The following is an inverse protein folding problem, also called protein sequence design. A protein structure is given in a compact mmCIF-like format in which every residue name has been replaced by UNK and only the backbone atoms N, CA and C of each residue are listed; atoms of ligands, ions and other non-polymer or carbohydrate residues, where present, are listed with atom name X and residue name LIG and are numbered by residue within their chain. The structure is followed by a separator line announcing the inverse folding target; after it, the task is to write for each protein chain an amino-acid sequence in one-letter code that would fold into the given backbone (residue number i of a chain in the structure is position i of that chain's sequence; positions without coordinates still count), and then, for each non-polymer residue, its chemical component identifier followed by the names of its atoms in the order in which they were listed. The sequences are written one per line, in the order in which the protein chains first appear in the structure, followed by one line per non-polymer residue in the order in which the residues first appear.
data_IF_965360223657
#
_entry.id   IF_965360223657
#
_cell.length_a   1.000
_cell.length_b   1.000
_cell.length_c   1.000
_cell.angle_alpha   90.00
_cell.angle_beta   90.00
_cell.angle_gamma   90.00
#
_symmetry.space_group_name_H-M   'P 1'
#
loop_
_entity.id
_entity.type
_entity.pdbx_description
1 polymer ?
#
# COMPACT_ATOMS: atom_id res chain seq x y z
N UNK A 1 7.61 -18.60 2.05
CA UNK A 1 8.66 -17.72 1.39
C UNK A 1 8.16 -16.49 1.43
N UNK A 2 8.88 -15.28 1.56
CA UNK A 2 8.57 -13.93 1.35
C UNK A 2 8.11 -13.39 -0.16
N UNK A 3 6.77 -12.98 -0.13
CA UNK A 3 6.00 -12.65 -1.30
C UNK A 3 7.00 -11.18 -1.93
N UNK A 4 6.62 -10.17 -0.85
CA UNK A 4 7.51 -8.66 -0.79
C UNK A 4 8.73 -8.76 -0.24
N UNK A 5 9.28 -8.14 -0.11
CA UNK A 5 10.79 -7.69 0.53
C UNK A 5 10.29 -5.85 1.26
N UNK A 6 10.03 -4.95 0.33
CA UNK A 6 9.37 -3.91 -0.01
C UNK A 6 7.93 -3.61 -0.13
N UNK A 7 7.13 -2.73 0.86
CA UNK A 7 5.74 -2.54 1.09
C UNK A 7 5.88 -0.93 0.59
N UNK A 8 4.84 -0.48 -0.20
CA UNK A 8 4.26 1.30 -0.81
C UNK A 8 2.95 0.97 -0.12
N UNK A 9 2.65 2.12 0.45
CA UNK A 9 1.16 2.08 1.17
C UNK A 9 1.01 3.66 0.12
N UNK A 10 0.35 4.04 -0.65
CA UNK A 10 -0.20 4.87 -0.92
C UNK A 10 -1.38 5.92 -0.74
N UNK A 11 -1.32 6.94 -0.72
CA UNK A 11 -2.52 8.15 -0.50
C UNK A 11 -2.60 8.47 -1.47
N UNK A 12 -3.96 9.62 -1.24
CA UNK A 12 -4.29 10.33 -2.58
C UNK A 12 -3.66 10.03 -3.46
N UNK A 13 -3.92 9.88 -4.42
CA UNK A 13 -3.28 10.39 -5.89
C UNK A 13 -2.36 8.86 -6.63
N UNK A 14 -1.92 8.46 -5.39
CA UNK A 14 -1.03 6.98 -5.82
C UNK A 14 -2.09 5.71 -5.67
N UNK A 15 -2.72 5.56 -7.07
CA UNK A 15 -3.43 3.75 -6.90
C UNK A 15 -2.73 2.79 -7.76
N UNK A 16 -1.45 3.12 -8.13
CA UNK A 16 -1.01 2.22 -9.35
C UNK A 16 0.90 2.93 -9.28
N UNK A 17 1.40 2.30 -9.09
CA UNK A 17 2.97 2.37 -9.24
C UNK A 17 3.33 2.48 -10.81
N UNK A 18 3.69 3.12 -11.27
CA UNK A 18 4.65 3.37 -12.85
C UNK A 18 6.17 2.44 -12.85
N UNK A 19 5.75 1.56 -13.74
CA UNK A 19 6.91 0.72 -14.01
C UNK A 19 6.68 -0.98 -12.89
N UNK A 20 5.88 -0.82 -12.57
CA UNK A 20 5.40 -2.00 -11.62
C UNK A 20 5.35 -3.18 -12.74
N UNK A 21 6.20 -4.11 -13.17
CA UNK A 21 5.89 -5.41 -13.82
C UNK A 21 5.38 -6.74 -12.45
N UNK A 22 4.76 -7.61 -13.63
CA UNK A 22 4.33 -8.74 -13.22
C UNK A 22 3.30 -8.52 -12.32
N UNK A 23 2.37 -7.71 -12.36
CA UNK A 23 1.48 -7.45 -11.62
C UNK A 23 0.53 -8.50 -10.96
N UNK A 24 0.26 -8.55 -10.36
CA UNK A 24 -1.02 -9.73 -9.17
C UNK A 24 -1.52 -9.13 -8.07
N UNK A 25 -2.77 -9.19 -8.24
CA UNK A 25 -3.46 -8.92 -6.84
C UNK A 25 -3.52 -10.38 -5.76
N UNK A 26 -3.16 -9.31 -4.52
CA UNK A 26 -3.60 -10.29 -3.59
C UNK A 26 -4.42 -10.10 -2.24
N UNK A 27 -5.49 -10.68 -2.55
CA UNK A 27 -6.73 -10.24 -1.04
C UNK A 27 -6.37 -11.29 0.14
N UNK A 28 -6.15 -10.48 1.52
CA UNK A 28 -5.57 -10.91 2.22
C UNK A 28 -6.19 -10.74 3.58
N UNK A 29 -7.06 -11.88 4.13
CA UNK A 29 -7.51 -11.60 5.06
C UNK A 29 -6.83 -11.60 6.75
N UNK A 30 -7.12 -10.47 7.51
CA UNK A 30 -6.15 -10.16 9.03
C UNK A 30 -6.99 -10.60 9.83
N UNK A 31 -6.58 -10.62 11.03
CA UNK A 31 -7.23 -10.52 12.57
C UNK A 31 -7.81 -9.54 12.81
N UNK A 32 -7.43 -7.98 12.36
CA UNK A 32 -8.13 -7.15 12.25
C UNK A 32 -9.74 -6.62 11.46
N UNK A 33 -9.84 -7.67 10.40
CA UNK A 33 -10.44 -7.01 9.55
C UNK A 33 -10.09 -7.63 8.33
N UNK A 34 -10.35 -6.58 7.21
CA UNK A 34 -10.37 -6.27 5.55
C UNK A 34 -8.83 -5.27 5.07
N UNK A 35 -8.02 -5.59 4.92
CA UNK A 35 -7.18 -4.48 4.30
C UNK A 35 -8.18 -3.62 3.34
N UNK A 36 -7.26 -2.32 3.48
CA UNK A 36 -8.21 -1.31 2.64
C UNK A 36 -8.88 -1.47 1.01
N UNK A 37 -7.71 -2.31 0.48
CA UNK A 37 -7.83 -3.21 -0.92
C UNK A 37 -7.02 -4.32 -0.88
N UNK A 38 -7.28 -5.08 -2.40
CA UNK A 38 -6.45 -5.83 -2.28
C UNK A 38 -4.83 -5.75 -2.25
N UNK A 39 -3.84 -6.51 -2.05
CA UNK A 39 -2.24 -5.74 -2.11
C UNK A 39 -2.29 -6.32 -3.74
N UNK A 40 -1.21 -5.28 -4.32
CA UNK A 40 -0.88 -5.39 -5.64
C UNK A 40 0.83 -6.15 -5.55
N UNK A 41 1.11 -7.34 -5.78
CA UNK A 41 2.27 -7.85 -5.90
C UNK A 41 3.04 -7.41 -7.17
N UNK A 42 4.21 -7.30 -7.63
CA UNK A 42 5.01 -7.30 -8.80
C UNK A 42 6.42 -7.09 -8.44
N UNK A 43 7.25 -6.71 -9.76
CA UNK A 43 8.95 -6.21 -9.30
C UNK A 43 8.82 -4.90 -9.62
N UNK A 44 9.35 -4.03 -9.18
CA UNK A 44 10.16 -2.58 -9.56
C UNK A 44 11.44 -2.34 -9.44
N UNK A 45 12.54 -2.45 -10.32
CA UNK A 45 13.27 -2.18 -10.82
C UNK A 45 14.22 -3.64 -9.75
N UNK A 46 13.63 -4.49 -10.73
CA UNK A 46 14.20 -6.59 -10.33
C UNK A 46 13.52 -6.27 -8.56
N UNK A 47 13.19 -5.53 -7.98
CA UNK A 47 12.93 -5.45 -6.23
C UNK A 47 11.14 -6.02 -6.22
N UNK A 48 10.87 -7.21 -5.05
CA UNK A 48 9.91 -7.81 -5.06
C UNK A 48 9.32 -6.52 -4.17
N UNK A 49 8.00 -6.63 -4.79
CA UNK A 49 7.12 -4.90 -3.90
C UNK A 49 5.72 -5.43 -4.20
N UNK A 50 5.41 -5.13 -2.43
CA UNK A 50 4.28 -5.36 -2.28
C UNK A 50 2.76 -3.80 -2.38
N UNK A 51 2.26 -3.53 -3.14
CA UNK A 51 1.72 -2.09 -2.87
C UNK A 51 -0.06 -1.91 -2.58
N UNK A 52 -0.32 -1.08 -1.67
CA UNK A 52 -1.32 -1.17 -1.04
C UNK A 52 -2.10 0.55 -1.83
N UNK A 53 -3.11 0.68 -2.05
CA UNK A 53 -3.62 1.91 -2.09
C UNK A 53 -4.45 1.73 -0.64
N UNK A 54 -4.13 3.48 0.12
CA UNK A 54 -4.48 3.40 0.95
C UNK A 54 -6.10 3.63 1.27
N UNK A 55 -7.02 4.03 0.75
CA UNK A 55 -7.52 4.40 0.84
C UNK A 55 -8.95 3.49 -0.25
N UNK A 56 -8.43 2.58 -0.69
CA UNK A 56 -8.83 2.11 -1.11
C UNK A 56 -8.94 2.36 -3.24
N UNK A 57 -8.85 1.75 -4.15
CA UNK A 57 -9.28 1.78 -5.65
C UNK A 57 -10.13 2.89 -5.57
N UNK A 58 -10.15 3.73 -6.40
CA UNK A 58 -11.49 5.04 -5.96
C UNK A 58 -11.38 5.74 -5.34
N UNK A 59 -10.50 5.77 -4.21
CA UNK A 59 -10.51 6.80 -3.10
C UNK A 59 -11.63 6.74 -2.42
N UNK A 60 -12.13 5.15 -2.04
CA UNK A 60 -13.81 5.45 -1.40
C UNK A 60 -13.92 5.25 -0.32
N UNK A 61 -12.39 5.26 1.07
CA UNK A 61 -12.44 4.81 2.10
C UNK A 61 -11.76 6.33 2.82
N UNK A 62 -12.56 7.25 3.67
CA UNK A 62 -11.95 7.97 4.50
C UNK A 62 -10.96 7.94 5.73
N UNK A 63 -10.18 9.13 5.68
CA UNK A 63 -8.65 8.99 6.79
C UNK A 63 -9.39 8.19 7.62
N UNK A 64 -10.49 8.52 8.67
CA UNK A 64 -10.73 8.35 9.51
C UNK A 64 -11.56 7.09 9.28
N UNK A 65 -12.11 6.35 8.70
CA UNK A 65 -12.47 5.17 8.55
C UNK A 65 -11.40 3.87 8.18
N UNK A 66 -10.03 4.70 8.25
CA UNK A 66 -8.68 3.44 7.60
C UNK A 66 -8.88 2.50 8.42
N UNK A 67 -8.68 1.16 8.11
CA UNK A 67 -8.23 -0.21 8.86
C UNK A 67 -6.51 -0.05 8.91
N UNK A 68 -6.06 0.58 9.68
CA UNK A 68 -4.40 0.88 9.43
C UNK A 68 -4.07 -0.54 10.31
N UNK A 69 -4.49 -0.99 11.24
CA UNK A 69 -3.75 -2.38 11.93
C UNK A 69 -4.61 -3.57 10.66
N UNK A 70 -5.45 -3.57 10.14
CA UNK A 70 -5.36 -5.04 8.76
C UNK A 70 -4.47 -4.24 7.60
N UNK A 71 -4.10 -2.87 7.42
CA UNK A 71 -3.36 -2.59 5.91
C UNK A 71 -1.84 -2.91 6.83
N UNK A 72 -1.51 -2.98 8.03
CA UNK A 72 -0.19 -3.38 8.38
C UNK A 72 0.02 -4.69 8.51
N UNK A 73 -0.73 -5.29 9.10
CA UNK A 73 -0.57 -7.21 9.19
C UNK A 73 -0.62 -7.44 7.75
N UNK A 74 -1.39 -7.10 6.53
CA UNK A 74 -1.57 -7.83 5.72
C UNK A 74 -0.08 -7.73 5.01
N UNK A 75 1.06 -6.43 4.82
CA UNK A 75 2.16 -6.08 4.62
C UNK A 75 2.98 -7.50 5.68
N UNK A 76 2.91 -7.64 6.62
CA UNK A 76 4.09 -8.28 8.16
C UNK A 76 3.22 -9.88 7.15
N UNK A 77 2.22 -10.36 6.97
CA UNK A 77 1.77 -11.53 6.41
C UNK A 77 2.54 -12.00 5.06
N UNK A 78 2.61 -10.93 4.10
CA UNK A 78 3.37 -10.98 2.91
C UNK A 78 4.72 -10.90 2.86
N UNK A 79 5.63 -10.71 3.97
CA UNK A 79 6.88 -10.98 4.61
C UNK A 79 7.50 -9.19 4.25
N UNK A 80 6.98 -8.50 4.22
CA UNK A 80 7.58 -7.42 4.35
C UNK A 80 8.19 -6.59 5.36
N UNK A 81 9.54 -6.20 5.11
CA UNK A 81 10.47 -6.08 5.79
C UNK A 81 10.55 -4.58 6.00
N UNK A 82 10.60 -3.81 5.44
CA UNK A 82 10.45 -2.17 4.66
C UNK A 82 9.19 -1.91 4.21
N UNK A 83 8.56 -0.83 5.11
CA UNK A 83 7.50 -0.15 4.19
C UNK A 83 7.66 1.36 3.99
N UNK A 84 7.12 2.06 2.86
CA UNK A 84 7.73 3.09 2.25
C UNK A 84 5.94 3.96 2.42
N UNK A 85 5.53 5.22 2.82
CA UNK A 85 4.01 5.34 2.41
C UNK A 85 4.57 7.18 2.51
N UNK A 86 3.80 6.48 1.41
CA UNK A 86 3.46 8.59 0.24
C UNK A 86 2.18 9.22 0.99
N UNK A 87 2.01 10.25 1.10
CA UNK A 87 0.75 11.10 1.79
C UNK A 87 0.62 12.60 1.03
N UNK A 88 -0.59 12.64 0.30
CA UNK A 88 -0.42 14.46 0.17
C UNK A 88 -0.45 15.50 1.04
N UNK A 89 0.21 16.47 1.82
CA UNK A 89 0.08 17.07 2.34
C UNK A 89 -0.33 18.69 2.08
N UNK A 90 -0.88 19.72 2.51
CA UNK A 90 -0.82 21.10 2.55
C UNK A 90 0.29 21.57 2.94
N UNK A 91 1.22 22.54 2.47
CA UNK A 91 2.46 23.28 3.20
C UNK A 91 1.65 24.02 3.83
N UNK A 92 2.20 24.32 5.12
CA UNK A 92 2.28 25.79 5.85
C UNK A 92 3.55 26.63 6.27
N UNK A 93 4.07 26.44 4.85
CA UNK A 93 5.68 27.39 5.25
C UNK A 93 5.07 27.97 3.60
N UNK A 94 5.49 29.13 3.26
CA UNK A 94 5.73 30.16 2.29
C UNK A 94 6.98 29.72 1.51
N UNK A 95 7.79 28.92 1.83
CA UNK A 95 9.15 29.33 0.65
C UNK A 95 8.53 28.06 -0.25
N UNK A 96 8.89 28.54 -1.46
CA UNK A 96 8.53 27.52 -2.89
C UNK A 96 9.77 26.95 -3.23
#
# INVERSE_FOLDING_TARGET
MSQAEIGIIGGSGLYDIPGLEEKRERQIDTPFGSPSDAYILGRLEGRRVAFLARHGRGHRILPTELNFRANIYGFKLLGVKRLLSASAVGSLKLEH
#
